data_IF_370262638348
#
_entry.id   IF_370262638348
#
_cell.length_a   1.000
_cell.length_b   1.000
_cell.length_c   1.000
_cell.angle_alpha   90.00
_cell.angle_beta   90.00
_cell.angle_gamma   90.00
#
_symmetry.space_group_name_H-M   'P 1'
#
loop_
_entity.id
_entity.type
_entity.pdbx_description
1 polymer ?
#
# COMPACT_ATOMS: atom_id res chain seq x y z
N UNK A 1 -26.23 14.70 -1.26
CA UNK A 1 -26.31 13.85 -0.29
C UNK A 1 -26.09 12.25 -1.06
N UNK A 2 -24.59 12.05 -1.40
CA UNK A 2 -24.33 10.99 -2.07
C UNK A 2 -23.98 9.92 -1.00
N UNK A 3 -24.37 8.69 -1.78
CA UNK A 3 -24.08 7.55 -0.71
C UNK A 3 -23.25 7.18 -0.49
N UNK A 4 -22.71 6.92 1.10
CA UNK A 4 -21.10 6.10 1.13
C UNK A 4 -21.29 4.61 0.98
N UNK A 5 -21.42 4.14 -0.36
CA UNK A 5 -21.20 2.81 -1.00
C UNK A 5 -20.51 2.86 -2.38
N UNK A 6 -20.10 3.68 -2.69
CA UNK A 6 -18.55 3.36 -3.63
C UNK A 6 -17.31 4.19 -3.88
N UNK A 7 -16.74 3.58 -2.25
CA UNK A 7 -15.18 4.18 -2.32
C UNK A 7 -14.43 2.63 -2.91
N UNK A 8 -14.25 2.32 -3.86
CA UNK A 8 -13.35 1.41 -3.94
C UNK A 8 -12.40 0.38 -2.82
N UNK A 9 -12.27 -0.87 -3.09
CA UNK A 9 -11.98 -1.03 -0.96
C UNK A 9 -10.53 -2.05 -1.45
N UNK A 10 -9.54 -1.71 -1.19
CA UNK A 10 -7.87 -2.48 -1.10
C UNK A 10 -8.30 -3.85 -0.75
N UNK A 11 -8.53 -4.10 0.36
CA UNK A 11 -8.65 -5.69 0.62
C UNK A 11 -8.90 -6.90 0.15
N UNK A 12 -8.90 -6.73 -1.09
CA UNK A 12 -8.32 -8.43 -1.74
C UNK A 12 -7.11 -8.32 -1.64
N UNK A 13 -6.75 -9.38 -0.89
CA UNK A 13 -5.27 -10.24 -1.21
C UNK A 13 -4.88 -10.58 0.23
N UNK A 14 -5.08 -11.28 1.45
CA UNK A 14 -5.11 -12.08 1.87
C UNK A 14 -5.66 -13.67 1.79
N UNK A 15 -5.29 -14.04 0.51
CA UNK A 15 -5.70 -15.82 0.66
C UNK A 15 -5.19 -16.73 1.30
N UNK A 16 -5.12 -16.92 2.33
CA UNK A 16 -4.24 -18.19 2.75
C UNK A 16 -5.48 -19.17 2.86
N UNK A 17 -5.21 -19.90 1.75
CA UNK A 17 -5.96 -21.20 1.32
C UNK A 17 -6.98 -21.91 2.81
N UNK A 18 -8.34 -22.02 2.73
CA UNK A 18 -9.29 -22.40 3.44
C UNK A 18 -10.13 -22.91 2.64
N UNK A 19 -10.48 -23.95 2.28
CA UNK A 19 -11.56 -24.75 1.20
C UNK A 19 -12.92 -24.38 1.46
N UNK A 20 -13.31 -23.71 2.19
CA UNK A 20 -14.23 -23.05 2.67
C UNK A 20 -14.70 -21.40 1.76
N UNK A 21 -15.02 -21.19 1.15
CA UNK A 21 -14.87 -19.80 0.95
C UNK A 21 -15.58 -18.64 1.61
N UNK A 22 -14.32 -17.73 2.28
CA UNK A 22 -14.79 -16.89 3.04
C UNK A 22 -13.73 -15.46 2.25
N UNK A 23 -14.07 -15.21 2.22
CA UNK A 23 -13.40 -13.46 1.53
C UNK A 23 -12.60 -13.65 3.10
N UNK A 24 -11.45 -13.19 2.99
CA UNK A 24 -10.58 -13.23 4.04
C UNK A 24 -10.98 -11.25 4.87
N UNK A 25 -10.90 -11.70 6.27
CA UNK A 25 -11.43 -10.76 6.63
C UNK A 25 -10.24 -9.68 6.61
N UNK A 26 -10.06 -8.35 6.46
CA UNK A 26 -9.21 -7.48 6.14
C UNK A 26 -8.56 -7.16 8.06
N UNK A 27 -7.37 -7.46 8.63
CA UNK A 27 -6.78 -7.10 9.27
C UNK A 27 -7.23 -5.55 10.41
N UNK A 28 -7.09 -6.14 11.41
CA UNK A 28 -8.06 -4.57 12.10
C UNK A 28 -6.70 -3.11 11.73
N UNK A 29 -5.43 -3.41 11.63
CA UNK A 29 -4.81 -2.71 11.56
C UNK A 29 -5.33 -1.85 10.45
N UNK A 30 -5.10 -2.36 9.23
CA UNK A 30 -4.88 -1.86 7.64
C UNK A 30 -6.56 -1.33 7.61
N UNK A 31 -7.52 -1.94 8.45
CA UNK A 31 -8.66 -0.47 8.61
C UNK A 31 -8.90 0.39 8.98
N UNK A 32 -7.86 0.35 10.30
CA UNK A 32 -7.95 1.46 11.01
C UNK A 32 -6.87 2.53 10.24
N UNK A 33 -5.98 2.11 9.35
CA UNK A 33 -4.85 2.82 9.07
C UNK A 33 -6.16 3.49 7.64
N UNK A 34 -6.40 2.76 6.88
CA UNK A 34 -7.63 3.24 6.01
C UNK A 34 -8.05 4.18 6.38
N UNK A 35 -9.16 4.05 7.61
CA UNK A 35 -10.01 5.05 7.77
C UNK A 35 -9.54 6.22 8.57
N UNK A 36 -8.44 6.00 8.79
CA UNK A 36 -7.59 7.84 8.95
C UNK A 36 -7.08 8.26 7.80
N UNK A 37 -6.29 7.64 6.68
CA UNK A 37 -6.23 8.41 5.75
C UNK A 37 -7.53 9.03 5.08
N UNK A 38 -8.66 8.19 5.06
CA UNK A 38 -10.14 8.88 4.29
C UNK A 38 -10.27 10.28 5.37
N UNK A 39 -9.70 10.32 6.56
CA UNK A 39 -10.08 11.45 7.58
C UNK A 39 -9.08 12.15 7.62
N UNK A 40 -8.50 12.11 6.23
CA UNK A 40 -6.87 13.06 6.42
C UNK A 40 -6.19 13.38 7.78
N UNK A 41 -6.33 12.25 8.24
CA UNK A 41 -5.18 11.91 9.81
C UNK A 41 -4.42 10.89 9.13
N UNK A 42 -4.12 10.30 8.35
CA UNK A 42 -3.19 9.22 8.61
C UNK A 42 -1.63 9.28 8.33
N UNK A 43 -1.76 10.48 8.08
CA UNK A 43 0.00 10.90 8.14
C UNK A 43 1.20 11.20 9.56
N UNK A 44 -0.33 11.41 10.56
CA UNK A 44 0.29 11.65 11.93
C UNK A 44 -0.21 10.71 13.15
N UNK A 45 -1.48 10.23 12.46
CA UNK A 45 -2.21 8.95 13.37
C UNK A 45 -2.40 7.72 12.97
N UNK A 46 -1.80 7.08 11.23
CA UNK A 46 -2.37 5.93 11.20
C UNK A 46 -1.40 5.11 11.46
N UNK A 47 -1.94 3.71 12.25
CA UNK A 47 -1.11 2.69 12.63
C UNK A 47 0.08 2.50 11.93
N UNK A 48 1.38 1.94 12.17
CA UNK A 48 2.11 0.97 11.28
C UNK A 48 1.74 -0.49 11.30
N UNK A 49 1.53 -0.99 10.18
CA UNK A 49 0.79 -2.09 10.14
C UNK A 49 1.87 -3.63 9.35
N UNK A 50 1.78 -4.52 9.84
CA UNK A 50 2.55 -5.20 9.48
C UNK A 50 2.32 -6.45 7.79
N UNK A 51 2.96 -6.79 7.40
CA UNK A 51 2.99 -7.57 5.70
C UNK A 51 1.21 -8.33 5.91
N UNK A 52 1.18 -8.57 6.63
CA UNK A 52 -0.18 -9.49 7.12
C UNK A 52 -1.24 -8.47 7.45
N UNK A 53 -1.22 -7.08 7.36
CA UNK A 53 -2.40 -6.48 8.17
C UNK A 53 -2.42 -6.44 9.35
N UNK A 54 -1.75 -6.79 10.31
CA UNK A 54 -2.10 -6.82 11.81
C UNK A 54 -1.07 -5.61 12.23
N UNK A 55 -1.08 -4.88 13.59
CA UNK A 55 -0.52 -4.20 13.88
C UNK A 55 0.99 -4.76 14.71
N UNK A 56 2.12 -3.65 13.98
CA UNK A 56 3.22 -3.68 14.59
C UNK A 56 3.55 -3.73 15.95
N UNK A 57 4.07 -4.60 16.61
CA UNK A 57 4.63 -4.72 18.19
C UNK A 57 4.84 -3.31 18.67
N UNK A 58 5.25 -2.59 17.50
CA UNK A 58 5.63 -1.07 18.52
C UNK A 58 4.80 0.00 17.81
N UNK A 59 4.04 0.89 18.32
CA UNK A 59 3.38 1.55 17.93
C UNK A 59 3.76 3.17 18.26
N UNK A 60 3.53 4.22 17.29
CA UNK A 60 3.49 5.51 17.88
C UNK A 60 2.39 6.65 17.10
N UNK A 61 2.46 7.62 17.90
CA UNK A 61 1.28 8.49 17.27
C UNK A 61 1.56 9.55 18.27
N UNK A 62 1.59 11.00 17.29
CA UNK A 62 1.53 11.96 17.95
C UNK A 62 2.58 12.45 19.27
N UNK A 63 3.90 11.82 19.18
CA UNK A 63 5.09 12.13 20.30
C UNK A 63 5.01 11.22 21.31
N UNK A 64 4.01 10.16 21.46
CA UNK A 64 4.07 8.93 22.07
C UNK A 64 3.69 7.68 21.26
N UNK A 65 4.67 6.50 22.30
CA UNK A 65 5.48 5.35 21.77
C UNK A 65 4.19 3.90 22.57
N UNK A 66 3.85 3.05 22.15
CA UNK A 66 3.72 1.99 22.95
C UNK A 66 3.47 0.58 22.24
N UNK A 67 4.10 -0.73 23.34
CA UNK A 67 4.19 -1.89 22.61
C UNK A 67 2.55 -2.27 22.57
N UNK A 68 1.79 -2.59 21.14
CA UNK A 68 1.01 -2.73 20.71
C UNK A 68 0.68 -4.60 20.95
N UNK A 69 -1.17 -4.75 20.76
CA UNK A 69 -1.55 -6.13 21.10
C UNK A 69 -1.65 -5.90 19.41
N UNK A 70 -0.84 -7.36 18.50
CA UNK A 70 -1.19 -7.46 17.18
C UNK A 70 -2.15 -7.41 16.44
N UNK A 71 -3.16 -8.03 17.05
CA UNK A 71 -4.57 -7.98 16.89
C UNK A 71 -5.61 -6.80 16.74
N UNK A 72 -5.47 -6.20 18.02
CA UNK A 72 -6.63 -4.83 18.36
C UNK A 72 -5.61 -3.50 18.74
N UNK A 73 -4.00 -3.46 17.93
CA UNK A 73 -3.50 -2.16 18.26
C UNK A 73 -3.20 -1.30 19.84
N UNK A 74 -3.83 -2.36 20.98
CA UNK A 74 -4.23 -2.05 22.30
C UNK A 74 -3.10 -1.96 23.09
N UNK A 75 -2.19 -0.63 23.74
CA UNK A 75 -1.18 -0.89 24.52
C UNK A 75 -1.17 -1.99 25.52
N UNK A 76 -0.25 -2.73 25.33
CA UNK A 76 0.76 -3.95 26.47
C UNK A 76 1.01 -2.97 27.15
N UNK A 77 0.89 -2.91 28.74
CA UNK A 77 2.29 -2.07 29.85
C UNK A 77 2.13 -0.83 29.35
N UNK A 78 3.14 -0.31 29.73
CA UNK A 78 3.38 1.43 29.43
C UNK A 78 3.49 2.06 28.49
N UNK A 79 2.98 3.09 28.63
CA UNK A 79 3.27 3.97 27.21
C UNK A 79 4.30 5.29 27.63
N UNK A 80 5.30 5.06 26.36
CA UNK A 80 6.38 6.03 26.80
C UNK A 80 6.27 7.55 25.54
N UNK A 81 6.67 8.30 26.09
CA UNK A 81 7.48 9.90 24.95
C UNK A 81 8.08 8.90 23.95
N UNK A 82 7.91 9.48 22.77
CA UNK A 82 8.91 8.92 21.50
C UNK A 82 10.15 8.59 21.79
N UNK A 83 10.63 10.14 22.72
CA UNK A 83 12.20 9.90 23.04
C UNK A 83 12.44 8.76 23.50
N UNK A 84 11.67 8.02 24.14
CA UNK A 84 11.68 7.10 25.34
C UNK A 84 11.20 6.08 24.83
N UNK A 85 11.23 5.48 23.68
CA UNK A 85 10.52 4.09 22.95
C UNK A 85 11.33 3.31 22.98
N UNK A 86 12.96 3.49 23.04
CA UNK A 86 13.63 2.74 23.29
C UNK A 86 13.61 1.75 24.91
N UNK A 87 13.33 2.08 25.69
CA UNK A 87 12.79 1.54 26.94
C UNK A 87 11.64 0.46 26.67
N UNK A 88 10.75 0.54 25.86
CA UNK A 88 9.66 -0.15 25.60
C UNK A 88 9.61 -1.84 24.96
N UNK A 89 9.45 -2.60 25.96
CA UNK A 89 10.18 -3.88 26.16
C UNK A 89 9.79 -4.89 24.39
N UNK A 90 8.82 -4.78 23.52
CA UNK A 90 8.99 -4.10 22.08
C UNK A 90 9.78 -4.33 20.94
N UNK A 91 10.67 -2.69 21.94
CA UNK A 91 11.09 -2.04 20.58
C UNK A 91 12.51 -3.02 20.35
N UNK A 92 12.45 -3.12 18.82
CA UNK A 92 14.02 -3.63 18.05
C UNK A 92 14.46 -2.90 17.65
N UNK A 93 15.79 -2.40 17.44
CA UNK A 93 16.70 -1.62 16.56
C UNK A 93 16.54 -1.95 15.13
N UNK A 94 16.71 -2.97 14.78
CA UNK A 94 16.87 -3.56 13.84
C UNK A 94 15.25 -3.53 13.04
N UNK A 95 14.32 -3.76 13.47
CA UNK A 95 13.04 -3.32 13.09
C UNK A 95 12.56 -1.87 12.71
N UNK A 96 13.28 -1.38 13.65
CA UNK A 96 12.82 0.51 13.21
C UNK A 96 14.02 1.52 13.06
N UNK A 97 15.33 0.81 12.67
CA UNK A 97 16.14 1.33 12.29
C UNK A 97 16.53 3.00 13.15
N UNK A 98 17.01 3.77 12.23
CA UNK A 98 17.65 5.37 13.02
C UNK A 98 15.96 5.85 13.17
N UNK A 99 14.87 5.58 13.04
CA UNK A 99 13.92 6.74 12.85
C UNK A 99 12.47 5.51 12.91
N UNK A 100 11.65 5.93 14.10
CA UNK A 100 10.42 5.21 14.12
C UNK A 100 9.24 4.54 12.93
N UNK A 101 9.75 5.50 11.57
CA UNK A 101 8.66 6.07 10.41
C UNK A 101 9.79 5.40 9.40
N UNK A 102 9.09 4.49 8.28
CA UNK A 102 9.93 3.88 7.34
C UNK A 102 9.80 5.16 6.18
N UNK A 103 11.11 4.67 5.45
CA UNK A 103 11.29 6.28 4.21
C UNK A 103 10.23 6.45 3.69
N UNK A 104 8.67 6.15 3.13
CA UNK A 104 7.55 6.96 2.72
C UNK A 104 7.26 7.61 3.68
N UNK A 105 6.97 6.59 5.11
CA UNK A 105 6.12 7.85 6.31
C UNK A 105 6.99 8.61 6.59
N UNK A 106 8.13 8.91 6.63
CA UNK A 106 8.65 9.89 6.83
C UNK A 106 8.89 11.02 6.04
N UNK A 107 8.65 11.04 4.77
CA UNK A 107 8.48 11.87 3.82
C UNK A 107 6.87 11.93 3.59
N UNK A 108 5.79 11.78 4.07
CA UNK A 108 4.30 12.14 3.93
C UNK A 108 4.86 12.83 4.94
N UNK A 109 4.95 12.53 6.53
CA UNK A 109 5.04 13.37 7.57
C UNK A 109 5.63 14.98 7.21
N UNK A 110 7.12 14.31 6.56
CA UNK A 110 7.69 16.14 6.51
C UNK A 110 7.06 16.44 5.24
N UNK A 111 6.79 16.27 4.69
CA UNK A 111 5.37 17.17 3.60
C UNK A 111 3.92 17.52 4.56
N UNK A 112 3.67 16.95 5.46
CA UNK A 112 2.21 17.70 5.87
C UNK A 112 3.05 18.37 6.62
N UNK A 113 3.97 18.59 7.47
CA UNK A 113 4.66 19.48 8.59
C UNK A 113 5.27 20.57 7.88
N UNK A 114 5.64 20.55 6.64
CA UNK A 114 5.77 21.96 5.52
C UNK A 114 4.47 22.23 5.14
N UNK A 115 3.69 21.51 4.74
CA UNK A 115 2.19 22.15 4.37
C UNK A 115 1.37 22.94 5.38
N UNK A 116 1.53 22.41 6.84
CA UNK A 116 1.19 22.77 8.35
C UNK A 116 1.40 24.53 8.52
N UNK A 117 2.69 24.43 8.27
CA UNK A 117 4.00 25.85 8.70
C UNK A 117 3.17 26.89 7.71
N UNK A 118 3.21 26.12 6.20
CA UNK A 118 2.76 27.17 5.07
C UNK A 118 1.83 27.59 5.06
N UNK A 119 0.67 27.11 5.41
CA UNK A 119 -0.62 27.35 5.41
C UNK A 119 -0.85 28.25 6.90
N UNK A 120 -0.35 27.98 8.12
CA UNK A 120 -0.39 28.80 8.89
C UNK A 120 0.33 30.03 8.77
N UNK A 121 1.28 30.19 8.21
CA UNK A 121 1.82 31.60 7.11
C UNK A 121 0.86 32.27 6.44
N UNK A 122 -0.36 31.59 5.89
CA UNK A 122 -0.75 32.36 4.51
C UNK A 122 -0.50 31.92 3.27
N UNK A 123 0.60 31.38 3.31
CA UNK A 123 1.21 30.90 2.04
C UNK A 123 0.51 29.29 1.67
N UNK A 124 0.72 29.47 0.29
CA UNK A 124 0.68 27.93 -0.25
C UNK A 124 1.79 26.88 -0.91
N UNK A 125 1.64 26.05 -0.70
CA UNK A 125 3.31 25.26 -0.75
C UNK A 125 3.11 24.68 -2.39
N UNK A 126 4.50 25.12 -3.07
CA UNK A 126 4.18 24.54 -4.32
C UNK A 126 5.68 23.63 -4.40
N UNK A 127 5.66 22.95 -5.43
CA UNK A 127 6.98 22.11 -5.70
C UNK A 127 7.01 21.27 -4.91
N UNK A 128 5.73 20.94 -4.06
CA UNK A 128 6.17 19.65 -2.96
C UNK A 128 6.46 18.44 -3.56
N UNK A 129 7.64 17.54 -2.97
CA UNK A 129 7.39 16.17 -4.04
C UNK A 129 6.38 15.15 -3.77
N UNK A 130 5.96 14.66 -4.90
CA UNK A 130 5.04 13.69 -4.48
C UNK A 130 5.36 12.11 -4.23
N UNK A 131 4.37 11.79 -3.39
CA UNK A 131 4.53 11.16 -1.99
C UNK A 131 3.43 9.92 -2.44
N UNK A 132 3.47 8.98 -2.71
CA UNK A 132 2.85 7.35 -2.36
C UNK A 132 2.75 6.48 -1.67
N UNK A 133 2.61 6.32 -0.72
CA UNK A 133 3.18 5.10 0.50
C UNK A 133 2.00 4.11 0.51
N UNK A 134 2.33 2.80 0.34
CA UNK A 134 1.13 1.74 1.13
C UNK A 134 1.12 2.14 2.69
N UNK A 135 0.05 1.07 2.98
CA UNK A 135 -0.28 1.16 4.77
C UNK A 135 0.96 0.86 5.77
N UNK A 136 1.71 -0.35 5.12
CA UNK A 136 2.80 -0.54 5.85
C UNK A 136 4.00 0.10 6.26
N UNK A 137 3.56 1.73 5.32
CA UNK A 137 4.50 2.54 5.46
C UNK A 137 5.67 2.83 4.33
N UNK A 138 5.52 1.33 3.41
CA UNK A 138 6.74 1.08 2.10
C UNK A 138 6.03 2.03 1.12
N UNK A 139 6.86 2.45 0.02
CA UNK A 139 6.35 3.06 -1.37
C UNK A 139 5.29 2.38 -1.51
N UNK A 140 4.37 2.48 -2.48
CA UNK A 140 3.18 2.04 -3.20
C UNK A 140 3.45 2.43 -4.37
N UNK A 141 2.76 0.98 -4.96
CA UNK A 141 3.18 -0.01 -6.20
C UNK A 141 3.57 1.34 -7.42
N UNK A 142 2.56 2.43 -7.12
CA UNK A 142 2.52 3.30 -8.60
C UNK A 142 2.94 4.78 -7.97
N UNK A 143 4.16 5.08 -8.46
CA UNK A 143 4.92 6.27 -8.25
C UNK A 143 4.87 7.13 -9.51
N UNK A 144 4.81 8.82 -8.89
CA UNK A 144 4.83 9.95 -10.32
C UNK A 144 6.17 10.30 -10.14
N UNK A 145 7.12 10.95 -10.96
CA UNK A 145 7.88 11.36 -11.45
C UNK A 145 7.72 13.02 -11.37
N UNK A 146 8.17 14.03 -11.43
CA UNK A 146 7.79 15.62 -11.70
C UNK A 146 7.46 16.03 -13.13
N UNK A 147 7.97 15.28 -13.96
CA UNK A 147 7.09 15.36 -15.39
C UNK A 147 6.08 14.47 -15.66
N UNK A 148 5.26 13.97 -14.66
CA UNK A 148 3.93 13.57 -14.82
C UNK A 148 3.79 12.00 -14.95
N UNK A 149 5.49 11.37 -15.62
CA UNK A 149 5.22 10.02 -16.18
C UNK A 149 5.09 9.09 -14.54
N UNK A 150 4.13 7.86 -14.70
CA UNK A 150 3.76 7.14 -13.72
C UNK A 150 4.66 6.07 -14.01
N UNK A 151 5.33 5.29 -13.18
CA UNK A 151 6.12 4.31 -12.93
C UNK A 151 6.03 3.04 -12.10
N UNK A 152 6.01 1.91 -11.76
CA UNK A 152 6.35 0.95 -11.14
C UNK A 152 7.34 0.86 -10.31
N UNK A 153 6.90 0.56 -8.49
CA UNK A 153 8.28 0.96 -8.03
C UNK A 153 8.08 -0.23 -6.93
N UNK A 154 9.05 -0.43 -6.86
CA UNK A 154 9.49 -1.34 -5.23
C UNK A 154 9.07 -0.74 -3.74
N UNK A 155 8.96 -1.58 -2.86
CA UNK A 155 8.94 -0.76 -1.90
C UNK A 155 9.58 0.03 -1.30
N UNK A 156 10.89 0.31 -1.81
CA UNK A 156 11.65 1.01 -1.50
C UNK A 156 11.80 2.85 -2.16
N UNK A 157 10.94 2.64 -3.44
CA UNK A 157 10.73 3.30 -4.54
C UNK A 157 11.78 3.34 -5.52
N UNK A 158 12.45 2.39 -5.28
CA UNK A 158 13.36 1.84 -6.62
C UNK A 158 12.02 1.54 -7.94
N UNK A 159 12.56 1.93 -9.24
CA UNK A 159 12.00 1.88 -10.39
C UNK A 159 12.28 0.38 -10.71
N UNK A 160 10.95 -0.47 -11.43
CA UNK A 160 10.69 -1.74 -11.88
C UNK A 160 10.93 -0.93 -13.50
N UNK A 161 11.70 -1.69 -13.93
CA UNK A 161 12.31 -1.03 -14.97
C UNK A 161 11.55 -2.08 -16.55
N UNK A 162 10.93 -1.10 -17.11
CA UNK A 162 9.73 -1.56 -18.24
C UNK A 162 8.34 -1.37 -18.26
N UNK A 163 8.01 -0.81 -16.91
CA UNK A 163 6.77 -0.84 -16.39
C UNK A 163 6.73 0.47 -15.96
N UNK A 164 6.41 1.36 -17.02
CA UNK A 164 5.88 3.10 -16.86
C UNK A 164 5.24 3.62 -18.11
N UNK A 165 4.22 4.78 -17.82
CA UNK A 165 3.21 5.04 -18.08
C UNK A 165 3.38 6.36 -18.71
N UNK A 166 2.87 7.06 -19.77
CA UNK A 166 2.31 8.63 -19.40
C UNK A 166 1.36 9.21 -18.28
N UNK A 167 1.33 10.20 -17.92
CA UNK A 167 0.26 11.18 -16.88
C UNK A 167 -1.03 10.88 -17.65
N UNK A 168 -0.98 10.99 -19.11
CA UNK A 168 -2.34 11.09 -19.69
C UNK A 168 -2.94 9.64 -20.21
N UNK A 169 -2.34 8.34 -19.54
CA UNK A 169 -2.99 7.63 -20.12
C UNK A 169 -3.52 7.18 -18.36
N UNK A 170 -4.87 7.08 -18.58
CA UNK A 170 -5.86 6.14 -17.50
C UNK A 170 -6.37 4.72 -17.90
N UNK A 171 -5.35 3.95 -17.58
CA UNK A 171 -5.30 2.41 -17.86
C UNK A 171 -5.44 1.17 -16.77
N UNK A 172 -5.64 2.05 -15.37
CA UNK A 172 -5.74 1.33 -14.20
C UNK A 172 -4.56 0.88 -13.90
N UNK A 173 -3.64 1.61 -14.17
CA UNK A 173 -2.67 1.18 -13.50
C UNK A 173 -2.28 0.70 -12.28
N UNK A 174 -1.96 -0.73 -11.70
CA UNK A 174 -2.02 -0.95 -10.80
C UNK A 174 -0.64 -1.43 -10.39
N UNK A 175 0.19 -2.11 -10.98
CA UNK A 175 1.73 -2.35 -10.77
C UNK A 175 1.60 -3.91 -9.92
N UNK A 176 1.18 -4.48 -9.71
CA UNK A 176 0.54 -5.79 -9.71
C UNK A 176 1.60 -6.79 -10.01
N UNK A 177 1.74 -7.11 -11.87
CA UNK A 177 2.30 -7.82 -12.13
C UNK A 177 3.80 -7.52 -12.61
N UNK A 178 4.24 -6.34 -12.46
CA UNK A 178 5.49 -5.65 -12.18
C UNK A 178 6.18 -6.09 -10.89
N UNK A 179 5.63 -6.29 -9.91
CA UNK A 179 5.80 -5.98 -8.34
C UNK A 179 6.27 -7.75 -8.33
N UNK A 180 5.48 -8.73 -8.96
CA UNK A 180 5.63 -10.00 -8.77
C UNK A 180 6.98 -10.95 -9.53
N UNK A 181 7.40 -9.94 -10.68
CA UNK A 181 8.36 -10.29 -11.64
C UNK A 181 9.82 -9.95 -10.29
N UNK A 182 9.44 -9.25 -9.80
CA UNK A 182 10.93 -8.70 -8.46
C UNK A 182 10.36 -10.22 -7.70
N UNK A 183 9.35 -10.28 -6.85
CA UNK A 183 9.47 -11.16 -5.64
C UNK A 183 9.73 -12.58 -6.30
N UNK A 184 9.27 -13.10 -7.68
CA UNK A 184 9.20 -14.18 -7.70
C UNK A 184 10.54 -14.91 -8.89
N UNK A 185 11.65 -13.53 -9.11
CA UNK A 185 12.69 -13.28 -9.77
C UNK A 185 12.11 -14.09 -11.40
N UNK A 186 11.15 -14.12 -11.53
CA UNK A 186 10.36 -14.63 -12.71
C UNK A 186 10.03 -14.16 -14.01
N UNK A 187 10.45 -14.13 -15.34
CA UNK A 187 9.88 -13.77 -16.28
C UNK A 187 8.88 -14.37 -17.24
N UNK A 188 8.53 -15.52 -16.79
CA UNK A 188 7.30 -16.17 -17.42
C UNK A 188 5.80 -15.48 -16.98
N UNK A 189 5.79 -14.44 -16.48
CA UNK A 189 4.65 -13.52 -16.22
C UNK A 189 4.38 -12.95 -17.27
N UNK A 190 3.37 -12.64 -17.75
CA UNK A 190 2.38 -11.96 -18.73
C UNK A 190 2.07 -10.78 -18.15
N UNK A 191 2.79 -9.80 -18.26
CA UNK A 191 2.63 -8.27 -17.63
C UNK A 191 2.69 -7.04 -18.99
N UNK A 192 1.34 -6.66 -18.70
CA UNK A 192 1.27 -5.27 -19.34
C UNK A 192 2.39 -4.27 -19.09
N UNK A 193 2.50 -2.94 -20.33
CA UNK A 193 3.69 -2.39 -20.00
C UNK A 193 3.32 -1.13 -18.87
N UNK A 194 1.94 -1.19 -17.82
CA UNK A 194 1.61 -0.71 -17.30
C UNK A 194 1.83 -1.32 -15.75
N UNK A 195 2.14 -2.06 -16.14
CA UNK A 195 2.61 -3.16 -15.24
C UNK A 195 1.60 -3.81 -14.21
N UNK A 196 0.32 -4.00 -14.91
CA UNK A 196 -0.37 -5.09 -14.27
C UNK A 196 -0.56 -6.45 -15.16
N UNK A 197 -1.08 -7.25 -14.77
CA UNK A 197 -1.10 -8.80 -15.36
C UNK A 197 -1.87 -8.51 -16.74
N UNK A 198 -1.50 -9.07 -17.52
CA UNK A 198 -2.34 -9.49 -19.04
C UNK A 198 -3.52 -10.15 -18.48
N UNK A 199 -4.96 -9.56 -18.81
CA UNK A 199 -6.65 -9.63 -18.37
C UNK A 199 -6.42 -11.57 -18.98
N UNK A 200 -5.77 -11.38 -19.70
CA UNK A 200 -6.22 -12.98 -20.62
C UNK A 200 -4.74 -13.95 -20.35
N UNK A 201 -5.72 -15.02 -20.07
CA UNK A 201 -4.53 -16.44 -19.85
C UNK A 201 -4.93 -17.47 -21.11
N UNK A 202 -3.79 -17.91 -21.75
CA UNK A 202 -3.56 -18.88 -22.98
C UNK A 202 -3.08 -20.11 -22.40
N UNK A 203 -3.58 -21.36 -21.63
CA UNK A 203 -2.36 -22.34 -21.60
C UNK A 203 -3.02 -23.39 -22.23
N UNK A 204 -2.47 -24.09 -22.82
CA UNK A 204 -2.98 -25.28 -23.64
C UNK A 204 -4.32 -25.42 -24.82
N UNK A 205 -4.60 -24.09 -25.33
CA UNK A 205 -5.81 -23.79 -25.99
C UNK A 205 -7.24 -23.55 -25.18
N UNK A 206 -6.39 -23.46 -24.01
CA UNK A 206 -7.62 -22.99 -22.95
C UNK A 206 -7.20 -21.47 -22.51
N UNK A 207 -8.64 -20.50 -22.97
CA UNK A 207 -8.19 -19.15 -22.14
C UNK A 207 -9.41 -18.82 -21.47
N UNK A 208 -8.79 -18.53 -20.13
CA UNK A 208 -9.07 -18.17 -19.09
C UNK A 208 -8.84 -16.29 -18.77
N UNK A 209 -9.42 -16.04 -17.93
CA UNK A 209 -9.20 -14.39 -17.28
C UNK A 209 -9.00 -14.41 -16.03
N UNK A 210 -7.77 -13.48 -15.79
CA UNK A 210 -7.40 -13.16 -14.60
C UNK A 210 -7.99 -11.78 -14.02
N UNK A 211 -7.69 -12.00 -12.61
CA UNK A 211 -8.14 -10.26 -11.69
C UNK A 211 -7.04 -9.95 -11.80
N UNK A 212 -6.95 -8.63 -11.15
CA UNK A 212 -5.33 -7.75 -10.82
C UNK A 212 -4.32 -8.38 -10.24
N UNK A 213 -4.52 -9.61 -9.53
CA UNK A 213 -3.21 -9.76 -8.88
C UNK A 213 -3.24 -11.35 -9.52
N UNK A 214 -3.52 -11.10 -10.74
CA UNK A 214 -3.23 -12.92 -11.75
C UNK A 214 -3.99 -13.68 -11.44
N UNK A 215 -4.94 -14.02 -10.50
CA UNK A 215 -5.89 -15.41 -9.89
C UNK A 215 -6.89 -15.50 -11.45
N UNK A 216 -6.90 -17.09 -11.45
CA UNK A 216 -7.36 -17.54 -12.26
C UNK A 216 -9.31 -16.68 -11.88
N UNK A 217 -9.89 -16.16 -12.82
CA UNK A 217 -11.48 -15.91 -12.65
C UNK A 217 -12.29 -17.04 -13.10
N UNK A 218 -11.95 -16.98 -14.49
CA UNK A 218 -12.85 -17.77 -15.34
C UNK A 218 -12.84 -18.20 -16.74
N UNK A 219 -12.75 -19.05 -17.25
CA UNK A 219 -12.81 -20.00 -18.52
C UNK A 219 -13.44 -18.75 -19.94
N UNK A 220 -12.92 -18.59 -20.68
CA UNK A 220 -13.46 -18.14 -22.11
C UNK A 220 -13.11 -18.85 -23.07
N UNK A 221 -14.27 -18.27 -24.09
CA UNK A 221 -13.99 -19.03 -25.28
C UNK A 221 -13.15 -18.53 -26.39
N UNK A 222 -12.97 -17.30 -26.27
CA UNK A 222 -12.17 -16.26 -26.88
C UNK A 222 -11.61 -15.09 -26.19
N UNK A 223 -10.65 -14.03 -26.78
CA UNK A 223 -9.68 -12.84 -26.36
C UNK A 223 -10.86 -11.77 -26.51
N UNK A 224 -11.74 -12.01 -26.84
CA UNK A 224 -12.83 -11.11 -27.18
C UNK A 224 -13.98 -11.23 -26.04
N UNK A 225 -14.07 -12.41 -25.59
CA UNK A 225 -15.17 -12.39 -24.16
C UNK A 225 -14.67 -11.63 -23.24
N UNK A 226 -16.11 -10.91 -22.31
CA UNK A 226 -15.79 -10.16 -21.12
C UNK A 226 -15.34 -11.17 -19.82
N UNK A 227 -13.94 -10.18 -19.58
CA UNK A 227 -13.83 -10.69 -18.38
C UNK A 227 -14.35 -9.86 -17.62
N UNK A 228 -15.29 -9.02 -17.56
CA UNK A 228 -16.46 -8.13 -16.77
C UNK A 228 -17.45 -9.25 -15.79
N UNK A 229 -17.68 -9.48 -14.69
CA UNK A 229 -18.33 -10.61 -13.80
C UNK A 229 -19.76 -9.56 -13.28
#
# INVERSE_FOLDING_TARGET
MRSAAEVEWPCLAVAVHSARGRVGACAACSVRAWRLTQEGRGAHEAPRCAADGSFEALQCARGVCWCADAKTGAPQGRVAPARAARQLFCYRAEAVGEGYRRRCDSQMEARARIVEVMEARGTTPYGLPYVNCDLDGSFAPVQLRDSGQRFCAWKDKQQILGFQQPATENNGMNCNCARDTVLLGNTLLRCSSNGNYETYRDEDGKIYCVDDDGYFMKFVDTITDSCVG
#
